data_IF_524680846158
#
_entry.id   IF_524680846158
#
_cell.length_a   1.000
_cell.length_b   1.000
_cell.length_c   1.000
_cell.angle_alpha   90.00
_cell.angle_beta   90.00
_cell.angle_gamma   90.00
#
_symmetry.space_group_name_H-M   'P 1'
#
loop_
_entity.id
_entity.type
_entity.pdbx_description
1 polymer ?
#
# COMPACT_ATOMS: atom_id res chain seq x y z
N UNK A 1 3.64 -3.29 16.93
CA UNK A 1 3.36 -4.78 16.29
C UNK A 1 2.68 -5.48 17.15
N UNK A 2 1.33 -6.10 16.55
CA UNK A 2 0.82 -7.49 17.77
C UNK A 2 1.88 -8.78 17.20
N UNK A 3 2.81 -9.52 17.67
CA UNK A 3 3.33 -9.96 17.51
C UNK A 3 2.06 -11.93 17.90
N UNK A 4 2.05 -12.14 16.62
CA UNK A 4 1.38 -13.07 16.64
C UNK A 4 1.79 -14.14 17.83
N UNK A 5 1.31 -14.27 18.88
CA UNK A 5 1.43 -15.62 19.86
C UNK A 5 1.68 -17.00 19.34
N UNK A 6 2.37 -17.66 19.30
CA UNK A 6 2.20 -18.87 19.00
C UNK A 6 1.13 -19.86 19.60
N UNK A 7 0.05 -20.39 19.26
CA UNK A 7 -0.98 -21.06 19.31
C UNK A 7 -2.22 -20.83 18.90
N UNK A 8 -2.48 -19.68 18.58
CA UNK A 8 -4.00 -19.43 17.15
C UNK A 8 -4.23 -19.89 16.32
N UNK A 9 -4.89 -20.99 16.22
CA UNK A 9 -5.03 -21.80 15.29
C UNK A 9 -5.60 -20.80 13.74
N UNK A 10 -4.79 -20.54 13.00
CA UNK A 10 -4.84 -19.86 11.91
C UNK A 10 -5.95 -19.92 11.62
N UNK A 11 -6.62 -20.58 11.19
CA UNK A 11 -7.98 -20.18 10.80
C UNK A 11 -9.08 -19.43 11.93
N UNK A 12 -8.86 -19.37 13.15
CA UNK A 12 -9.47 -18.38 14.17
C UNK A 12 -9.23 -17.16 14.01
N UNK A 13 -8.12 -16.61 13.48
CA UNK A 13 -7.22 -15.53 12.69
C UNK A 13 -7.93 -14.85 11.69
N UNK A 14 -8.78 -15.44 10.90
CA UNK A 14 -9.41 -15.17 9.56
C UNK A 14 -10.59 -15.29 9.47
N UNK A 15 -11.35 -15.50 10.65
CA UNK A 15 -12.73 -15.90 10.89
C UNK A 15 -13.79 -14.85 10.01
N UNK A 16 -13.09 -13.98 9.55
CA UNK A 16 -14.02 -12.61 8.89
C UNK A 16 -14.28 -12.46 7.53
N UNK A 17 -13.19 -13.59 7.47
CA UNK A 17 -13.61 -14.32 5.72
C UNK A 17 -14.10 -14.69 5.46
N UNK A 18 -15.06 -15.81 6.65
CA UNK A 18 -15.90 -16.79 5.85
C UNK A 18 -17.26 -16.28 5.70
N UNK A 19 -17.97 -15.07 5.84
CA UNK A 19 -19.30 -14.69 5.33
C UNK A 19 -19.16 -14.26 4.06
N UNK A 20 -17.71 -14.00 3.37
CA UNK A 20 -17.63 -13.83 1.74
C UNK A 20 -17.41 -15.12 1.02
N UNK A 21 -16.75 -15.88 1.84
CA UNK A 21 -16.80 -17.26 1.31
C UNK A 21 -17.62 -18.14 1.21
N UNK A 22 -18.65 -17.70 2.10
CA UNK A 22 -19.60 -18.70 2.40
C UNK A 22 -20.88 -18.32 1.15
N UNK A 23 -20.45 -16.93 0.83
CA UNK A 23 -21.73 -16.01 -0.27
C UNK A 23 -21.18 -16.46 -1.47
N UNK A 24 -19.93 -16.66 -2.03
CA UNK A 24 -19.40 -17.54 -3.45
C UNK A 24 -19.26 -18.78 -3.06
N UNK A 25 -19.59 -19.55 -2.22
CA UNK A 25 -19.41 -20.89 -2.52
C UNK A 25 -18.47 -21.24 -2.37
N UNK A 26 -17.20 -21.26 -2.00
CA UNK A 26 -15.59 -21.37 -2.03
C UNK A 26 -15.49 -21.41 -3.43
N UNK A 27 -15.69 -20.56 -4.49
CA UNK A 27 -15.59 -21.05 -5.53
C UNK A 27 -14.53 -20.44 -6.21
N UNK A 28 -13.46 -21.07 -7.30
CA UNK A 28 -12.08 -19.84 -7.81
C UNK A 28 -12.60 -18.98 -8.15
N UNK A 29 -13.80 -18.53 -8.94
CA UNK A 29 -13.85 -16.83 -9.14
C UNK A 29 -14.24 -16.15 -8.72
N UNK A 30 -14.01 -16.27 -7.01
CA UNK A 30 -14.45 -15.05 -6.33
C UNK A 30 -13.12 -14.73 -5.50
N UNK A 31 -12.28 -15.21 -6.61
CA UNK A 31 -10.70 -14.70 -5.94
C UNK A 31 -10.63 -13.84 -5.83
N UNK A 32 -10.46 -12.45 -6.62
CA UNK A 32 -10.32 -11.06 -6.68
C UNK A 32 -11.41 -10.44 -5.28
N UNK A 33 -12.48 -10.84 -5.43
CA UNK A 33 -13.29 -9.88 -4.45
C UNK A 33 -13.06 -10.80 -2.85
N UNK A 34 -12.66 -11.89 -3.01
CA UNK A 34 -11.95 -12.46 -1.69
C UNK A 34 -10.75 -11.74 -0.83
N UNK A 35 -10.20 -11.45 -2.08
CA UNK A 35 -8.56 -10.66 -1.90
C UNK A 35 -9.48 -9.25 -1.37
N UNK A 36 -10.47 -8.63 -2.15
CA UNK A 36 -10.46 -7.13 -1.90
C UNK A 36 -11.12 -6.92 -0.36
N UNK A 37 -12.39 -7.96 0.05
CA UNK A 37 -12.43 -8.24 0.91
C UNK A 37 -11.58 -8.49 2.32
N UNK A 38 -10.41 -9.22 1.95
CA UNK A 38 -9.39 -10.00 3.03
C UNK A 38 -8.66 -8.64 3.10
N UNK A 39 -8.04 -7.71 1.99
CA UNK A 39 -7.38 -6.36 2.03
C UNK A 39 -8.24 -5.13 3.20
N UNK A 40 -9.60 -5.29 3.16
CA UNK A 40 -10.17 -4.12 3.39
C UNK A 40 -10.60 -4.37 4.86
N UNK A 41 -10.59 -5.57 5.37
CA UNK A 41 -10.45 -5.98 6.61
C UNK A 41 -9.27 -5.70 7.64
N UNK A 42 -8.53 -6.80 6.66
CA UNK A 42 -7.19 -6.83 7.70
C UNK A 42 -6.13 -5.48 7.17
N UNK A 43 -6.35 -4.96 6.49
CA UNK A 43 -5.44 -3.52 5.62
C UNK A 43 -4.26 -4.61 4.72
N UNK A 44 -3.73 -5.44 4.77
CA UNK A 44 -2.86 -5.86 3.99
C UNK A 44 -3.20 -7.34 3.99
N UNK A 45 -2.57 -7.85 2.76
CA UNK A 45 -2.35 -9.12 2.23
C UNK A 45 -1.07 -9.99 3.01
N UNK A 46 -0.77 -10.58 4.07
CA UNK A 46 -0.34 -11.35 4.74
C UNK A 46 0.08 -12.59 3.69
N UNK A 47 0.99 -12.71 3.67
CA UNK A 47 1.60 -14.66 3.51
C UNK A 47 0.88 -15.51 4.09
N UNK A 48 0.65 -15.80 5.09
CA UNK A 48 -0.18 -16.50 6.35
C UNK A 48 -2.05 -16.76 5.51
N UNK A 49 -2.81 -14.95 5.45
CA UNK A 49 -3.75 -14.98 4.82
C UNK A 49 -4.18 -15.04 3.42
N UNK A 50 -2.95 -15.11 2.53
CA UNK A 50 -3.12 -15.68 0.95
C UNK A 50 -3.00 -16.66 1.21
N UNK A 51 -2.17 -17.72 1.96
CA UNK A 51 -2.18 -19.63 1.90
C UNK A 51 -3.60 -19.55 3.07
N UNK A 52 -4.11 -19.10 3.90
CA UNK A 52 -5.47 -19.41 4.28
C UNK A 52 -6.71 -19.42 2.86
N UNK A 53 -6.78 -18.53 2.39
CA UNK A 53 -7.85 -17.91 0.97
C UNK A 53 -7.11 -18.87 -0.25
N UNK A 54 -6.48 -19.03 -0.33
CA UNK A 54 -5.31 -20.57 -1.28
C UNK A 54 -6.54 -22.16 -0.73
N UNK A 55 -6.21 -22.02 0.16
CA UNK A 55 -6.79 -23.33 1.25
C UNK A 55 -8.29 -23.37 0.72
N UNK A 56 -9.19 -22.19 1.47
CA UNK A 56 -10.31 -22.02 1.33
C UNK A 56 -11.04 -22.26 0.10
N UNK A 57 -10.32 -21.57 -1.14
CA UNK A 57 -10.99 -21.32 -2.56
C UNK A 57 -10.35 -23.07 -3.14
N UNK A 58 -9.64 -23.46 -2.37
CA UNK A 58 -9.02 -25.09 -3.40
C UNK A 58 -7.92 -24.25 -4.50
N UNK A 59 -7.28 -23.16 -4.33
CA UNK A 59 -6.52 -23.08 -5.67
C UNK A 59 -4.60 -23.12 -4.77
N UNK A 60 -4.22 -23.18 -6.01
CA UNK A 60 -2.67 -23.42 -5.74
C UNK A 60 -2.01 -22.16 -5.08
N UNK A 61 -1.35 -22.23 -4.29
CA UNK A 61 -0.89 -20.72 -3.53
C UNK A 61 -0.15 -19.97 -4.66
N UNK A 62 0.76 -20.49 -5.96
CA UNK A 62 1.11 -19.38 -6.71
C UNK A 62 0.26 -18.82 -7.78
N UNK A 63 -1.24 -19.17 -7.88
CA UNK A 63 -2.21 -18.81 -8.25
C UNK A 63 -2.81 -17.63 -7.78
N UNK A 64 -3.30 -17.60 -6.51
CA UNK A 64 -3.55 -16.40 -5.10
C UNK A 64 -2.43 -15.50 -5.09
N UNK A 65 -0.89 -15.84 -5.22
CA UNK A 65 0.26 -15.12 -5.42
C UNK A 65 0.14 -14.04 -6.04
N UNK A 66 0.14 -14.85 -7.19
CA UNK A 66 0.33 -13.70 -8.71
C UNK A 66 -0.69 -13.34 -9.05
N UNK A 67 -2.41 -13.96 -8.52
CA UNK A 67 -2.90 -12.79 -8.79
C UNK A 67 -2.69 -11.47 -7.86
N UNK A 68 -2.71 -11.92 -6.76
CA UNK A 68 -2.60 -10.42 -6.10
C UNK A 68 -1.51 -9.93 -6.21
N UNK A 69 -0.41 -10.30 -6.77
CA UNK A 69 0.66 -9.48 -7.32
C UNK A 69 0.59 -8.69 -8.69
N UNK A 70 -0.32 -9.28 -9.50
CA UNK A 70 -0.59 -8.67 -10.37
C UNK A 70 -1.71 -7.26 -10.31
N UNK A 71 -2.23 -7.14 -9.26
CA UNK A 71 -2.68 -5.79 -9.47
C UNK A 71 -2.21 -4.74 -8.49
N UNK A 72 -2.12 -4.12 -8.75
CA UNK A 72 -1.27 -2.97 -7.90
C UNK A 72 -2.29 -2.35 -6.67
N UNK A 73 -3.66 -2.80 -6.60
CA UNK A 73 -4.23 -2.79 -5.61
C UNK A 73 -3.98 -3.23 -4.80
N UNK A 74 -3.51 -4.42 -4.49
CA UNK A 74 -3.32 -5.13 -3.31
C UNK A 74 -2.03 -4.88 -2.67
N UNK A 75 -2.05 -4.82 -1.58
CA UNK A 75 -0.82 -4.40 -0.28
C UNK A 75 -0.47 -5.60 0.52
N UNK A 76 0.47 -6.12 0.54
CA UNK A 76 1.48 -7.46 1.09
C UNK A 76 1.80 -6.90 2.38
N UNK A 77 2.27 -5.78 2.40
CA UNK A 77 2.40 -5.13 3.84
C UNK A 77 1.46 -3.98 4.41
N UNK A 78 1.77 -3.64 5.63
CA UNK A 78 0.92 -2.86 6.74
C UNK A 78 0.76 -1.38 5.74
N UNK A 79 0.03 -0.96 5.78
CA UNK A 79 0.05 0.45 5.62
C UNK A 79 0.56 1.14 6.24
N UNK A 80 1.82 2.65 5.61
CA UNK A 80 2.46 3.72 6.59
C UNK A 80 1.78 4.36 7.13
N UNK A 81 1.75 5.14 8.51
CA UNK A 81 0.82 5.85 8.95
C UNK A 81 0.77 6.79 7.91
N UNK A 82 1.73 7.27 7.05
CA UNK A 82 1.87 8.55 6.02
C UNK A 82 1.67 8.21 4.93
N UNK A 83 1.67 8.54 3.85
CA UNK A 83 2.03 8.99 2.24
C UNK A 83 2.49 9.95 1.50
N UNK A 84 3.49 9.75 1.06
CA UNK A 84 4.12 11.07 0.05
C UNK A 84 4.54 10.88 -0.83
N UNK A 85 3.80 11.01 -2.12
CA UNK A 85 3.37 10.87 -3.57
C UNK A 85 4.40 11.98 -4.08
N UNK A 86 5.31 11.77 -4.61
CA UNK A 86 5.95 12.81 -6.03
C UNK A 86 5.35 12.73 -7.11
N UNK A 87 5.06 14.04 -7.52
CA UNK A 87 4.47 14.11 -8.93
C UNK A 87 5.53 14.09 -10.10
N UNK A 88 5.65 13.42 -10.50
CA UNK A 88 7.04 13.31 -11.70
C UNK A 88 6.64 13.33 -13.67
N UNK A 89 5.28 14.36 -13.15
CA UNK A 89 4.72 14.98 -14.49
C UNK A 89 6.10 15.94 -14.95
N UNK A 90 5.82 15.76 -16.87
CA UNK A 90 6.63 16.44 -17.18
C UNK A 90 7.10 18.49 -16.66
N UNK A 91 6.53 18.78 -16.01
CA UNK A 91 6.53 19.99 -15.07
C UNK A 91 7.28 20.13 -14.18
N UNK A 92 6.75 18.78 -13.14
CA UNK A 92 7.67 18.80 -12.49
C UNK A 92 8.84 18.10 -12.55
N UNK A 93 9.36 17.31 -13.19
CA UNK A 93 10.05 16.79 -13.86
C UNK A 93 11.30 18.15 -14.03
N UNK A 94 10.74 18.78 -15.26
CA UNK A 94 12.06 19.94 -15.07
C UNK A 94 12.13 20.88 -14.31
N UNK A 95 11.36 21.05 -13.38
CA UNK A 95 11.66 21.74 -12.08
C UNK A 95 12.03 20.88 -10.71
N UNK A 96 12.70 20.02 -11.36
CA UNK A 96 13.93 18.96 -10.35
C UNK A 96 13.32 18.06 -9.53
N UNK A 97 11.90 17.00 -9.86
CA UNK A 97 11.69 16.51 -9.34
C UNK A 97 12.03 15.02 -9.05
N UNK A 98 12.93 14.29 -9.95
CA UNK A 98 13.92 13.51 -9.96
C UNK A 98 14.75 13.54 -8.97
N UNK A 99 15.19 14.88 -8.76
CA UNK A 99 16.30 15.26 -7.65
C UNK A 99 15.61 14.93 -6.28
N UNK A 100 14.50 15.39 -6.43
CA UNK A 100 13.43 15.94 -5.05
C UNK A 100 13.47 14.19 -4.79
N UNK A 101 12.65 13.11 -5.99
CA UNK A 101 12.53 12.07 -5.76
C UNK A 101 13.31 10.81 -4.39
N UNK A 102 15.30 11.45 -5.42
CA UNK A 102 16.26 10.69 -5.00
C UNK A 102 16.66 10.77 -3.97
N UNK A 103 16.55 12.33 -2.90
CA UNK A 103 16.73 13.00 -1.83
C UNK A 103 16.33 12.25 -0.82
N UNK A 104 14.91 12.34 -1.27
CA UNK A 104 13.08 11.60 -0.31
C UNK A 104 14.00 10.39 -0.07
N UNK A 105 14.44 9.60 -1.24
CA UNK A 105 14.60 7.92 -1.16
C UNK A 105 15.88 7.76 -0.09
N UNK A 106 16.95 8.81 -0.32
CA UNK A 106 18.08 8.62 0.39
C UNK A 106 17.75 9.05 1.88
N UNK A 107 16.20 9.34 2.30
CA UNK A 107 16.01 9.92 3.96
C UNK A 107 15.75 8.66 4.54
N UNK A 108 15.61 8.10 5.86
CA UNK A 108 14.60 7.04 6.28
C UNK A 108 13.57 7.18 6.51
N UNK A 109 13.05 7.65 5.67
CA UNK A 109 11.17 7.79 6.12
C UNK A 109 10.55 6.28 6.67
N UNK A 110 10.55 5.32 6.09
CA UNK A 110 10.12 4.11 6.76
C UNK A 110 10.26 4.52 8.64
N UNK A 111 11.79 4.88 9.55
CA UNK A 111 11.71 5.18 10.97
C UNK A 111 10.18 6.43 10.98
N UNK A 112 10.12 6.90 10.28
CA UNK A 112 9.01 7.84 10.45
C UNK A 112 7.38 7.43 10.14
N UNK A 113 7.30 6.16 9.45
CA UNK A 113 6.40 5.43 9.08
C UNK A 113 5.87 6.51 8.29
N UNK A 114 6.78 6.73 7.17
CA UNK A 114 5.83 7.13 6.23
C UNK A 114 6.47 6.42 4.63
N UNK A 115 5.31 6.24 3.69
CA UNK A 115 5.58 5.40 2.66
C UNK A 115 5.65 6.65 1.64
N UNK A 116 6.97 6.31 0.27
CA UNK A 116 7.23 7.08 -0.29
C UNK A 116 6.68 6.32 -1.54
N UNK A 117 6.15 7.21 -2.56
CA UNK A 117 5.46 6.86 -3.86
C UNK A 117 5.26 7.89 -4.83
N UNK A 118 5.08 7.78 -6.04
CA UNK A 118 5.65 8.59 -7.19
C UNK A 118 4.23 8.27 -7.67
N UNK A 119 3.51 9.60 -8.59
CA UNK A 119 2.75 9.72 -9.72
C UNK A 119 2.77 10.45 -10.47
N UNK A 120 2.26 10.02 -11.58
CA UNK A 120 2.54 10.76 -13.25
C UNK A 120 2.41 12.27 -13.39
N UNK A 121 1.17 12.45 -12.89
CA UNK A 121 0.79 14.06 -12.64
C UNK A 121 -0.78 14.38 -12.29
N UNK A 122 -0.92 15.08 -11.13
CA UNK A 122 -1.68 15.21 -10.05
C UNK A 122 -2.84 16.58 -10.78
N UNK A 123 -2.38 17.15 -11.76
CA UNK A 123 -3.06 18.48 -12.51
C UNK A 123 -2.53 19.51 -12.57
N UNK A 124 -2.08 19.96 -11.22
CA UNK A 124 -1.72 21.26 -10.58
C UNK A 124 -0.18 21.78 -11.21
N UNK A 125 -0.26 21.64 -12.18
CA UNK A 125 1.52 22.03 -12.88
C UNK A 125 2.18 23.07 -12.15
N UNK A 126 1.21 23.99 -12.04
CA UNK A 126 1.89 25.84 -11.57
C UNK A 126 2.35 25.65 -10.24
N UNK A 127 2.52 24.85 -9.38
CA UNK A 127 3.28 24.19 -8.12
C UNK A 127 4.05 23.38 -8.12
N UNK A 128 4.76 23.16 -9.46
CA UNK A 128 5.68 22.71 -9.67
C UNK A 128 7.25 22.90 -9.00
N UNK A 129 8.19 22.13 -8.62
CA UNK A 129 7.79 20.96 -8.47
C UNK A 129 7.19 20.40 -6.93
N UNK A 130 5.95 19.48 -6.86
CA UNK A 130 5.17 19.24 -5.72
C UNK A 130 5.08 17.63 -5.28
N UNK A 131 4.67 17.14 -4.20
CA UNK A 131 4.16 15.91 -3.36
C UNK A 131 2.80 16.63 -3.25
N UNK A 132 2.19 15.16 -2.53
CA UNK A 132 1.03 14.80 -2.09
C UNK A 132 1.18 14.44 -0.90
N UNK A 133 0.89 14.60 0.19
CA UNK A 133 1.43 14.04 1.46
C UNK A 133 -0.40 13.86 2.27
N UNK A 134 -0.57 12.65 1.99
CA UNK A 134 -1.81 11.85 2.96
C UNK A 134 -2.95 12.89 1.90
N UNK A 135 -2.56 13.16 1.14
CA UNK A 135 -4.09 13.99 -0.05
C UNK A 135 -3.92 15.14 -0.11
N UNK A 136 -2.93 16.08 0.65
CA UNK A 136 -3.07 17.16 0.88
C UNK A 136 -1.61 17.68 -0.19
N UNK A 137 -1.99 18.19 -1.80
CA UNK A 137 -0.93 19.12 -2.20
C UNK A 137 0.11 20.06 -1.60
N UNK A 138 1.33 19.52 -1.56
CA UNK A 138 2.57 21.18 -1.65
C UNK A 138 3.47 20.99 -2.72
N UNK A 139 3.08 22.66 -2.73
CA UNK A 139 3.72 22.89 -3.70
C UNK A 139 5.08 23.82 -3.93
N UNK A 140 5.79 24.01 -4.84
CA UNK A 140 7.03 24.41 -4.77
C UNK A 140 8.14 24.22 -4.10
N UNK A 141 7.91 22.96 -3.42
CA UNK A 141 8.65 21.72 -2.31
C UNK A 141 10.21 21.62 -2.82
N UNK A 142 10.98 21.67 -1.43
CA UNK A 142 12.80 21.17 -1.48
C UNK A 142 12.20 19.87 -0.62
N UNK A 143 13.08 19.03 -0.65
CA UNK A 143 13.23 18.09 -0.51
C UNK A 143 13.98 17.95 1.58
N UNK A 144 14.19 19.16 1.97
CA UNK A 144 14.40 20.07 2.96
C UNK A 144 13.47 19.83 3.73
N UNK A 145 12.55 20.78 3.12
CA UNK A 145 11.04 21.21 3.64
C UNK A 145 10.65 20.43 3.67
N UNK A 146 10.44 19.29 3.10
CA UNK A 146 9.42 18.23 3.04
C UNK A 146 9.62 17.28 3.84
N UNK A 147 11.14 16.98 3.99
CA UNK A 147 11.18 16.14 5.03
C UNK A 147 11.33 16.79 6.94
N UNK A 148 11.11 18.25 6.77
CA UNK A 148 11.03 18.82 7.80
C UNK A 148 9.91 18.47 8.19
N UNK A 149 8.82 18.96 7.49
CA UNK A 149 7.49 19.07 7.62
C UNK A 149 6.90 17.36 8.12
N UNK A 150 7.57 16.33 7.32
CA UNK A 150 7.41 14.85 7.47
C UNK A 150 7.57 14.13 8.73
N UNK A 151 8.56 14.98 9.45
CA UNK A 151 8.99 14.70 10.88
C UNK A 151 7.81 15.70 12.09
N UNK A 152 7.36 16.76 11.76
CA UNK A 152 6.25 17.31 12.39
C UNK A 152 4.85 16.41 11.85
N UNK A 153 4.83 15.86 11.52
CA UNK A 153 3.72 15.01 11.59
C UNK A 153 3.37 13.51 12.52
N UNK A 154 4.31 13.54 13.52
CA UNK A 154 4.62 12.80 14.27
C UNK A 154 3.27 13.04 15.68
#
# INVERSE_FOLDING_TARGET
>A
MPTLKPGFSTEAAFAALEPVLQRHGHQAHALIEVLNSAQQHYGHLSEPLLRHIARRLHLPFSRVQGTASFYHLFRFQPAARHSCLVCTGTACHVQGAAQLLAELKAAPLDELGVELGSVRCIGTCSGAPLVVVDGAVWNHVEASAVLKQLRELE
#
